data_IF_977875255680
#
_entry.id   IF_977875255680
#
_cell.length_a   1.000
_cell.length_b   1.000
_cell.length_c   1.000
_cell.angle_alpha   90.00
_cell.angle_beta   90.00
_cell.angle_gamma   90.00
#
_symmetry.space_group_name_H-M   'P 1'
#
loop_
_entity.id
_entity.type
_entity.pdbx_description
1 polymer ?
#
# COMPACT_ATOMS: atom_id res chain seq x y z
N UNK A 1 53.53 -34.47 77.44
CA UNK A 1 51.63 -34.01 77.31
C UNK A 1 52.00 -33.53 75.93
N UNK A 2 51.64 -33.95 74.75
CA UNK A 2 51.56 -33.48 73.52
C UNK A 2 50.23 -32.62 72.87
N UNK A 3 50.48 -31.32 73.30
CA UNK A 3 48.73 -31.30 72.51
C UNK A 3 49.04 -30.92 70.89
N UNK A 4 48.04 -32.26 70.25
CA UNK A 4 47.78 -31.63 68.90
C UNK A 4 46.68 -30.59 68.32
N UNK A 5 47.24 -29.24 67.85
CA UNK A 5 46.12 -28.39 66.98
C UNK A 5 45.44 -28.98 66.14
N UNK A 6 44.41 -29.30 65.50
CA UNK A 6 43.67 -29.34 64.79
C UNK A 6 43.21 -27.75 64.12
N UNK A 7 43.45 -27.46 63.25
CA UNK A 7 43.47 -26.47 62.40
C UNK A 7 41.96 -27.13 61.06
N UNK A 8 40.80 -26.21 61.70
CA UNK A 8 39.55 -26.39 60.67
C UNK A 8 39.32 -25.65 59.35
N UNK A 9 39.73 -25.68 58.62
CA UNK A 9 39.88 -24.68 57.07
C UNK A 9 38.54 -24.60 56.36
N UNK A 10 37.41 -23.76 57.27
CA UNK A 10 35.68 -23.19 56.44
C UNK A 10 36.60 -23.10 54.77
N UNK A 11 35.98 -23.81 53.94
CA UNK A 11 35.60 -23.84 52.82
C UNK A 11 34.92 -22.79 52.82
N UNK A 12 34.78 -21.45 51.78
CA UNK A 12 33.92 -20.60 51.28
C UNK A 12 33.40 -20.96 50.29
N UNK A 13 31.96 -21.69 50.29
CA UNK A 13 31.59 -21.78 48.99
C UNK A 13 30.94 -20.36 48.40
N UNK A 14 31.47 -20.08 47.72
CA UNK A 14 31.29 -18.87 46.50
C UNK A 14 30.01 -19.35 45.46
N UNK A 15 29.01 -18.45 45.75
CA UNK A 15 27.61 -19.53 45.32
C UNK A 15 27.84 -18.06 43.97
N UNK A 16 28.48 -18.76 42.91
CA UNK A 16 27.83 -17.47 41.47
C UNK A 16 26.73 -17.98 41.16
N UNK A 17 25.98 -17.03 41.37
CA UNK A 17 24.62 -16.84 40.73
C UNK A 17 24.62 -16.42 39.10
N UNK A 18 24.93 -17.38 38.32
CA UNK A 18 24.55 -16.97 36.83
C UNK A 18 22.90 -16.86 36.05
N UNK A 19 23.00 -15.16 36.47
CA UNK A 19 21.71 -14.55 35.49
C UNK A 19 21.97 -14.67 34.20
N UNK A 20 21.19 -15.76 33.70
CA UNK A 20 20.60 -16.19 32.71
C UNK A 20 19.39 -15.00 32.00
N UNK A 21 20.50 -14.14 31.48
CA UNK A 21 19.49 -13.04 30.73
C UNK A 21 18.66 -13.50 29.67
N UNK A 22 18.11 -13.94 29.27
CA UNK A 22 16.94 -14.39 28.29
C UNK A 22 16.34 -13.20 27.39
N UNK A 23 17.13 -12.91 26.53
CA UNK A 23 17.06 -11.93 25.06
C UNK A 23 15.59 -12.84 24.61
N UNK A 24 14.53 -12.12 24.82
CA UNK A 24 13.47 -12.87 24.20
C UNK A 24 13.48 -11.69 22.68
N UNK A 25 13.58 -12.40 21.57
CA UNK A 25 13.53 -11.70 20.36
C UNK A 25 12.78 -11.16 20.18
N UNK A 26 12.00 -10.01 20.09
CA UNK A 26 10.82 -9.40 19.91
C UNK A 26 11.07 -10.04 18.23
N UNK A 27 10.13 -10.44 17.60
CA UNK A 27 9.76 -10.60 16.12
C UNK A 27 8.73 -9.78 16.17
N UNK A 28 9.38 -9.05 15.01
CA UNK A 28 7.90 -7.90 14.32
C UNK A 28 6.41 -8.22 13.71
N UNK A 29 5.59 -8.33 14.76
CA UNK A 29 4.11 -9.12 14.42
C UNK A 29 3.86 -8.16 12.75
N UNK A 30 4.22 -9.39 11.94
CA UNK A 30 3.49 -9.09 10.45
C UNK A 30 1.89 -8.89 10.92
N UNK A 31 1.69 -8.00 10.76
CA UNK A 31 -0.02 -7.88 10.37
C UNK A 31 -0.59 -9.36 9.51
N UNK A 32 -1.70 -9.99 10.18
CA UNK A 32 -2.73 -10.77 9.93
C UNK A 32 -2.72 -10.41 8.47
N UNK A 33 -2.89 -11.32 7.56
CA UNK A 33 -3.04 -10.91 6.12
C UNK A 33 -2.45 -10.76 5.01
N UNK A 34 -1.51 -9.83 5.89
CA UNK A 34 -0.35 -8.93 4.99
C UNK A 34 1.03 -10.27 4.72
N UNK A 35 1.43 -10.84 3.70
CA UNK A 35 2.69 -11.41 3.05
C UNK A 35 3.82 -10.79 3.04
N UNK A 36 3.62 -9.92 1.85
CA UNK A 36 4.67 -9.09 1.59
C UNK A 36 4.32 -7.59 1.34
N UNK A 37 5.44 -6.65 1.33
CA UNK A 37 5.22 -5.38 0.86
C UNK A 37 6.74 -4.65 0.84
N UNK A 38 6.75 -4.38 -0.60
CA UNK A 38 7.53 -3.47 -0.78
C UNK A 38 7.62 -2.89 -1.74
N UNK A 39 8.70 -1.78 -2.22
CA UNK A 39 8.92 -0.84 -3.17
C UNK A 39 9.31 -1.44 -4.52
N UNK A 40 9.14 -1.88 -5.82
CA UNK A 40 9.62 -2.13 -6.63
C UNK A 40 11.00 -1.37 -7.59
N UNK A 41 11.79 -2.49 -8.09
CA UNK A 41 12.80 -0.90 -9.08
C UNK A 41 12.16 -0.15 -9.64
N UNK A 42 12.48 0.66 -9.49
CA UNK A 42 12.41 2.39 -10.04
C UNK A 42 13.39 2.43 -11.52
N UNK A 43 13.07 3.22 -12.28
CA UNK A 43 13.47 3.66 -13.45
C UNK A 43 13.05 4.95 -14.27
N UNK A 44 14.21 5.66 -15.08
CA UNK A 44 13.97 7.11 -15.68
C UNK A 44 12.99 6.49 -16.96
N UNK A 45 12.05 6.98 -17.26
CA UNK A 45 11.44 6.91 -18.40
C UNK A 45 12.22 8.09 -19.11
N UNK A 46 11.38 8.03 -20.52
CA UNK A 46 12.01 8.54 -22.20
C UNK A 46 10.97 10.35 -21.50
N UNK A 47 9.99 10.14 -20.66
CA UNK A 47 9.25 11.76 -20.55
C UNK A 47 10.26 12.10 -19.59
N UNK A 48 10.92 11.57 -18.88
CA UNK A 48 11.72 12.28 -17.74
C UNK A 48 11.22 12.12 -16.35
N UNK A 49 9.74 11.10 -16.47
CA UNK A 49 9.47 11.14 -15.13
C UNK A 49 9.79 9.49 -14.97
N UNK A 50 9.98 9.76 -12.95
CA UNK A 50 10.49 8.20 -12.29
C UNK A 50 9.33 7.26 -12.26
N UNK A 51 9.05 5.74 -12.57
CA UNK A 51 8.44 5.30 -12.33
C UNK A 51 9.01 3.95 -11.10
N UNK A 52 8.37 3.96 -9.75
CA UNK A 52 8.15 2.35 -9.40
C UNK A 52 6.62 2.02 -8.89
N UNK A 53 6.25 0.81 -8.23
CA UNK A 53 5.52 0.89 -7.14
C UNK A 53 5.41 0.17 -6.10
N UNK A 54 4.06 0.02 -5.51
CA UNK A 54 4.56 -0.31 -4.06
C UNK A 54 3.61 -1.67 -4.46
N UNK A 55 4.32 -2.75 -4.21
CA UNK A 55 3.92 -4.24 -4.15
C UNK A 55 3.75 -5.02 -2.91
N UNK A 56 1.98 -5.39 -3.16
CA UNK A 56 1.38 -5.91 -1.49
C UNK A 56 0.91 -7.30 -2.49
N UNK A 57 1.65 -8.21 -1.14
CA UNK A 57 1.10 -9.54 -1.47
C UNK A 57 0.03 -9.85 -0.14
N UNK A 58 -0.82 -10.09 -0.28
CA UNK A 58 -1.73 -10.73 0.58
C UNK A 58 -1.84 -12.37 0.62
N UNK A 59 -2.77 -12.63 1.87
CA UNK A 59 -2.61 -14.34 1.88
C UNK A 59 -4.12 -14.38 1.50
N UNK A 60 -4.25 -15.76 0.54
CA UNK A 60 -5.44 -16.10 0.43
C UNK A 60 -6.24 -15.82 0.54
N UNK A 61 -7.13 -15.13 -0.32
CA UNK A 61 -8.93 -14.45 -0.15
C UNK A 61 -9.18 -13.11 0.57
N UNK A 62 -7.92 -12.73 1.18
CA UNK A 62 -7.10 -11.57 2.06
C UNK A 62 -7.80 -10.05 0.61
N UNK A 63 -8.45 -8.79 0.85
CA UNK A 63 -8.95 -8.31 -0.22
C UNK A 63 -7.52 -6.62 0.39
N UNK A 64 -7.46 -5.89 -0.38
CA UNK A 64 -7.16 -4.42 0.01
C UNK A 64 -8.27 -3.34 -0.84
N UNK A 65 -8.10 -2.15 -0.59
CA UNK A 65 -9.46 -1.42 -1.49
C UNK A 65 -8.48 -0.50 -2.13
N UNK A 66 -9.56 0.06 -3.37
CA UNK A 66 -8.89 0.78 -4.08
C UNK A 66 -9.40 2.20 -3.80
N UNK A 67 -8.76 3.15 -4.33
CA UNK A 67 -9.09 4.89 -4.02
C UNK A 67 -10.64 5.66 -3.01
N UNK A 68 -11.13 4.76 -4.11
CA UNK A 68 -12.69 5.17 -3.83
C UNK A 68 -13.26 3.62 -3.24
N UNK A 69 -13.33 3.16 -2.08
CA UNK A 69 -13.49 1.88 -1.82
C UNK A 69 -14.70 1.41 -2.16
N UNK A 70 -16.05 2.15 -1.85
CA UNK A 70 -17.35 2.61 -1.19
C UNK A 70 -17.53 2.76 0.30
N UNK A 71 -18.89 2.32 0.36
CA UNK A 71 -19.62 2.83 1.85
C UNK A 71 -18.71 1.93 2.84
N UNK A 72 -18.41 0.71 2.81
CA UNK A 72 -18.02 -0.42 3.56
C UNK A 72 -16.25 -0.85 3.49
N UNK A 73 -15.75 0.77 2.80
CA UNK A 73 -14.63 0.00 2.62
C UNK A 73 -13.44 0.94 3.12
N UNK A 74 -12.35 0.51 3.81
CA UNK A 74 -11.73 1.51 4.04
C UNK A 74 -10.34 2.03 2.66
N UNK A 75 -10.79 3.87 3.17
CA UNK A 75 -9.52 4.77 2.40
C UNK A 75 -8.12 4.37 2.29
N UNK A 76 -7.43 4.16 1.37
CA UNK A 76 -6.29 4.11 1.37
C UNK A 76 -5.62 5.59 1.44
N UNK A 77 -4.44 5.61 2.37
CA UNK A 77 -3.81 6.86 2.43
C UNK A 77 -2.30 6.84 2.11
N UNK A 78 -1.65 7.75 1.03
CA UNK A 78 -0.12 7.07 0.68
C UNK A 78 0.41 8.88 0.15
N UNK A 79 1.24 8.89 1.17
CA UNK A 79 1.82 10.28 1.62
C UNK A 79 3.59 9.78 0.85
N UNK A 80 4.41 10.97 0.48
CA UNK A 80 5.43 11.20 -0.22
C UNK A 80 6.53 12.12 1.16
N UNK A 81 5.82 12.62 2.28
CA UNK A 81 6.20 13.81 2.68
C UNK A 81 7.82 12.81 3.22
N UNK A 82 8.71 13.89 3.13
CA UNK A 82 10.19 14.19 3.40
C UNK A 82 11.06 13.49 2.30
N UNK A 83 10.49 12.93 0.68
CA UNK A 83 11.52 12.95 0.04
C UNK A 83 11.79 14.12 -0.74
N UNK A 84 13.17 13.62 -0.94
CA UNK A 84 13.91 15.14 -2.17
C UNK A 84 14.15 15.14 -3.17
N UNK A 85 14.06 16.06 -3.98
CA UNK A 85 14.52 15.94 -5.35
C UNK A 85 12.88 15.47 -6.11
N UNK A 86 11.40 15.78 -5.51
CA UNK A 86 10.46 15.44 -5.93
C UNK A 86 9.56 16.64 -6.03
N UNK A 87 9.47 17.03 -6.94
CA UNK A 87 8.05 17.89 -7.84
C UNK A 87 6.42 17.57 -7.51
N UNK A 88 6.31 16.42 -8.09
CA UNK A 88 4.86 15.33 -8.03
C UNK A 88 5.28 14.00 -7.96
N UNK A 89 3.95 13.53 -6.85
CA UNK A 89 4.09 12.59 -7.03
C UNK A 89 2.62 11.95 -7.36
N UNK A 90 2.36 11.09 -7.70
CA UNK A 90 1.71 10.65 -8.75
C UNK A 90 1.17 8.45 -8.58
N UNK A 91 0.15 8.39 -7.70
CA UNK A 91 -0.18 7.29 -7.49
C UNK A 91 -1.08 6.97 -8.68
N UNK A 92 -0.68 5.79 -9.24
CA UNK A 92 -1.78 5.30 -10.69
C UNK A 92 -2.77 4.29 -10.34
N UNK A 93 -3.46 4.30 -10.02
CA UNK A 93 -4.60 2.92 -9.66
C UNK A 93 -5.00 1.87 -11.29
N UNK A 94 -4.72 0.31 -10.73
CA UNK A 94 -4.91 -0.36 -11.82
C UNK A 94 -6.74 -0.17 -11.88
N UNK A 95 -6.97 -0.71 -12.59
CA UNK A 95 -8.27 -1.21 -12.88
C UNK A 95 -8.79 -2.29 -11.66
N UNK A 96 -9.94 -1.49 -10.59
CA UNK A 96 -10.27 -2.85 -9.69
C UNK A 96 -11.07 -3.55 -9.82
N UNK A 97 -11.37 -4.77 -8.61
CA UNK A 97 -12.90 -5.66 -8.66
C UNK A 97 -13.95 -5.09 -7.61
N UNK A 98 -15.19 -5.56 -8.06
CA UNK A 98 -16.18 -5.23 -7.08
C UNK A 98 -16.17 -6.58 -6.28
N UNK A 99 -16.40 -6.31 -4.80
CA UNK A 99 -16.71 -7.09 -3.74
C UNK A 99 -17.88 -7.23 -3.41
N UNK A 100 -18.85 -8.69 -2.56
CA UNK A 100 -19.62 -8.17 -1.94
C UNK A 100 -21.07 -8.39 -2.57
N UNK A 101 -21.93 -8.64 -1.71
CA UNK A 101 -23.56 -8.50 -2.52
C UNK A 101 -24.20 -6.80 -2.69
N UNK A 102 -25.32 -6.92 -3.21
CA UNK A 102 -25.73 -5.99 -3.79
C UNK A 102 -26.10 -4.25 -2.94
N UNK A 103 -26.13 -4.63 -1.51
CA UNK A 103 -26.16 -3.69 0.13
C UNK A 103 -24.89 -3.55 0.35
N UNK A 104 -24.04 -4.39 0.11
CA UNK A 104 -22.50 -3.83 0.96
C UNK A 104 -21.45 -4.15 0.14
N UNK A 105 -21.56 -3.39 -1.39
CA UNK A 105 -20.37 -3.66 -2.40
C UNK A 105 -18.86 -2.72 -2.12
N UNK A 106 -18.08 -3.26 -2.16
CA UNK A 106 -16.86 -3.00 -2.28
C UNK A 106 -15.56 -2.73 -3.03
N UNK A 107 -14.65 -1.76 -3.77
CA UNK A 107 -13.84 -1.74 -4.36
C UNK A 107 -12.45 -1.56 -4.21
N UNK A 108 -11.81 -2.80 -4.65
CA UNK A 108 -10.18 -2.85 -4.45
C UNK A 108 -9.75 -3.87 -5.10
N UNK A 109 -8.75 -5.02 -4.68
CA UNK A 109 -8.02 -6.21 -5.37
C UNK A 109 -7.86 -7.10 -3.97
N UNK A 110 -7.83 -8.17 -4.72
CA UNK A 110 -7.82 -9.47 -4.14
C UNK A 110 -6.25 -9.90 -4.27
N UNK A 111 -5.73 -10.34 -3.12
CA UNK A 111 -4.46 -11.25 -2.83
C UNK A 111 -3.22 -10.48 -3.41
N UNK A 112 -3.08 -10.11 -4.40
CA UNK A 112 -2.03 -9.45 -4.94
C UNK A 112 -2.63 -7.79 -5.48
N UNK A 113 -1.28 -6.51 -5.34
CA UNK A 113 -1.54 -4.87 -5.88
C UNK A 113 -0.05 -4.94 -6.28
N UNK A 114 -0.38 -4.63 -7.80
CA UNK A 114 0.98 -3.31 -8.14
C UNK A 114 0.51 -2.38 -8.05
N UNK A 115 0.79 -1.02 -7.34
CA UNK A 115 0.10 0.39 -7.47
C UNK A 115 1.01 0.89 -8.16
N UNK A 116 1.33 1.44 -8.95
CA UNK A 116 2.65 2.61 -9.45
C UNK A 116 2.39 3.73 -9.20
N UNK A 117 4.00 4.18 -8.75
CA UNK A 117 3.72 5.74 -9.01
C UNK A 117 4.53 5.87 -9.83
N UNK A 118 3.95 7.40 -10.52
CA UNK A 118 4.96 8.14 -11.32
C UNK A 118 5.44 9.27 -10.52
N UNK A 119 6.41 9.74 -10.67
CA UNK A 119 7.04 11.00 -9.47
C UNK A 119 7.91 11.70 -11.19
N UNK A 120 7.53 12.87 -10.67
CA UNK A 120 8.46 13.80 -11.44
C UNK A 120 8.93 14.67 -10.50
N UNK A 121 10.83 14.59 -11.36
CA UNK A 121 11.96 15.34 -10.64
C UNK A 121 11.47 17.00 -10.81
N UNK A 122 12.53 17.36 -9.66
CA UNK A 122 12.61 18.97 -9.67
C UNK A 122 13.69 19.20 -10.82
N UNK A 123 15.17 18.54 -10.95
CA UNK A 123 16.15 18.36 -11.48
C UNK A 123 16.50 16.47 -11.70
N UNK A 124 15.93 16.47 -13.21
CA UNK A 124 15.98 14.90 -13.65
C UNK A 124 17.56 14.79 -13.66
N UNK A 125 18.82 15.77 -13.76
CA UNK A 125 19.87 14.68 -13.78
C UNK A 125 20.26 14.22 -12.12
N UNK A 126 19.86 14.52 -11.04
CA UNK A 126 19.65 14.12 -10.14
C UNK A 126 18.88 13.37 -9.70
N UNK A 127 19.55 11.82 -8.45
CA UNK A 127 18.30 10.86 -7.85
C UNK A 127 17.09 11.71 -6.87
N UNK A 128 16.16 10.92 -7.14
CA UNK A 128 15.04 11.38 -6.34
C UNK A 128 15.17 10.54 -5.14
N UNK A 129 15.32 11.03 -3.77
CA UNK A 129 15.26 10.55 -2.85
C UNK A 129 13.29 10.04 -2.29
N UNK A 130 13.20 8.97 -2.91
CA UNK A 130 11.59 8.47 -2.41
C UNK A 130 11.34 7.98 -1.16
N UNK A 131 10.76 8.91 -0.24
CA UNK A 131 9.81 8.44 1.53
C UNK A 131 8.55 7.98 0.89
N UNK A 132 7.96 7.22 1.41
CA UNK A 132 6.68 6.77 0.98
C UNK A 132 6.21 6.08 2.00
N UNK A 133 5.11 6.73 2.88
CA UNK A 133 3.89 5.76 3.88
C UNK A 133 2.63 5.76 3.27
N UNK A 134 2.27 4.68 3.50
CA UNK A 134 0.91 3.76 2.94
C UNK A 134 -0.05 3.60 4.80
N UNK A 135 -1.14 4.27 4.54
CA UNK A 135 -1.51 3.06 5.82
C UNK A 135 -3.27 2.84 4.58
N UNK A 136 -3.33 1.43 4.97
CA UNK A 136 -3.71 0.77 3.80
C UNK A 136 -5.01 -0.07 5.04
N UNK A 137 -6.11 -0.50 4.53
CA UNK A 137 -7.32 -1.36 4.86
C UNK A 137 -6.31 -2.92 4.47
N UNK A 138 -6.27 -4.30 4.94
CA UNK A 138 -6.40 -5.04 4.33
C UNK A 138 -7.72 -6.36 5.27
N UNK A 139 -8.70 -6.78 4.51
CA UNK A 139 -9.66 -7.48 4.83
C UNK A 139 -9.51 -8.71 4.53
N UNK A 140 -10.07 -9.89 5.58
CA UNK A 140 -10.98 -11.43 4.86
C UNK A 140 -12.12 -11.27 5.44
N UNK A 141 -12.66 -11.65 7.31
CA UNK A 141 -13.86 -11.46 7.47
C UNK A 141 -13.88 -9.49 7.95
N UNK A 142 -12.58 -9.57 9.15
CA UNK A 142 -12.56 -8.59 9.72
C UNK A 142 -11.45 -7.63 8.98
N UNK A 143 -11.27 -6.25 8.87
CA UNK A 143 -10.53 -5.03 8.49
C UNK A 143 -9.38 -5.01 9.38
N UNK A 144 -8.31 -5.38 8.94
CA UNK A 144 -7.18 -4.67 9.67
C UNK A 144 -6.66 -3.82 9.38
N UNK A 145 -6.34 -2.56 10.20
CA UNK A 145 -4.85 -1.47 9.29
C UNK A 145 -3.93 -1.72 9.51
N UNK A 146 -2.96 -0.96 8.01
CA UNK A 146 -1.74 -1.38 8.27
C UNK A 146 -0.81 -0.29 7.74
N UNK A 147 0.24 -0.15 8.57
CA UNK A 147 1.06 0.90 8.25
C UNK A 147 2.26 0.58 7.32
N UNK A 148 2.93 1.19 6.37
CA UNK A 148 4.15 0.62 5.70
C UNK A 148 4.73 2.32 5.63
N UNK A 149 6.07 1.72 5.40
CA UNK A 149 6.98 3.27 5.26
C UNK A 149 8.32 2.43 4.63
N UNK A 150 8.49 2.96 3.29
CA UNK A 150 9.51 2.62 2.53
C UNK A 150 10.56 3.68 2.31
N UNK A 151 11.98 3.66 2.24
CA UNK A 151 12.53 5.02 1.48
C UNK A 151 13.81 3.84 0.47
N UNK A 152 13.54 4.49 -0.78
CA UNK A 152 14.23 4.22 -2.07
C UNK A 152 14.82 4.72 -2.57
N UNK A 153 16.08 5.14 -3.41
CA UNK A 153 16.71 5.94 -3.82
C UNK A 153 16.66 5.67 -5.47
N UNK A 154 16.25 6.71 -6.08
CA UNK A 154 15.84 6.38 -7.85
C UNK A 154 17.06 7.25 -8.61
N UNK A 155 17.71 6.50 -9.41
CA UNK A 155 18.53 6.46 -9.42
C UNK A 155 18.23 6.99 -11.49
N UNK A 156 18.91 8.55 -11.69
CA UNK A 156 18.72 8.50 -13.54
C UNK A 156 19.33 7.83 -14.31
N UNK A 157 20.32 6.69 -14.05
CA UNK A 157 21.21 5.88 -15.07
C UNK A 157 20.14 4.88 -14.78
N UNK A 158 19.33 4.41 -14.22
CA UNK A 158 18.56 3.03 -13.88
C UNK A 158 17.39 3.24 -14.72
N UNK A 159 17.26 2.75 -16.36
CA UNK A 159 16.36 3.04 -17.62
C UNK A 159 15.74 1.63 -17.78
N UNK A 160 16.18 0.60 -17.14
CA UNK A 160 15.33 -0.70 -17.42
C UNK A 160 14.00 -0.42 -16.89
N UNK A 161 13.04 -0.28 -16.84
CA UNK A 161 11.54 -0.65 -17.04
C UNK A 161 11.67 -2.23 -16.06
N UNK A 162 10.42 -1.83 -14.86
CA UNK A 162 9.95 -3.17 -14.47
C UNK A 162 8.71 -3.79 -15.00
N UNK A 163 9.01 -5.22 -15.12
CA UNK A 163 7.48 -5.90 -15.79
C UNK A 163 6.67 -5.42 -15.36
N UNK A 164 6.51 -6.03 -14.03
CA UNK A 164 5.24 -5.69 -13.25
C UNK A 164 4.37 -4.96 -12.69
N UNK A 165 5.75 -3.46 -13.04
CA UNK A 165 4.65 -2.09 -12.56
C UNK A 165 4.56 -1.67 -14.30
N UNK A 166 5.34 -2.25 -15.18
CA UNK A 166 4.36 -2.10 -16.53
C UNK A 166 3.28 -2.63 -16.72
N UNK A 167 3.15 -3.43 -16.54
CA UNK A 167 1.42 -4.58 -16.35
C UNK A 167 0.83 -3.90 -15.55
N UNK A 168 0.55 -4.14 -14.66
CA UNK A 168 -0.34 -2.71 -13.80
C UNK A 168 -0.77 -0.98 -14.40
N UNK A 169 0.57 -0.76 -15.35
CA UNK A 169 0.38 0.52 -16.00
C UNK A 169 -0.76 0.17 -17.40
N UNK A 170 -0.54 -0.51 -17.84
CA UNK A 170 -1.26 -1.28 -18.69
C UNK A 170 -2.82 -1.42 -18.27
N UNK A 171 -3.34 -2.04 -16.82
CA UNK A 171 -4.56 -2.35 -16.78
C UNK A 171 -5.33 -1.19 -15.63
N UNK A 172 -4.84 -0.12 -15.76
CA UNK A 172 -5.52 1.08 -15.40
C UNK A 172 -6.92 1.19 -16.13
N UNK A 173 -7.65 2.20 -15.58
CA UNK A 173 -9.19 2.28 -16.10
C UNK A 173 -9.21 3.16 -17.45
N UNK A 174 -9.87 2.54 -18.16
CA UNK A 174 -9.43 3.21 -19.87
C UNK A 174 -10.27 4.43 -19.73
N UNK A 175 -9.76 5.90 -20.12
CA UNK A 175 -10.23 6.95 -20.38
C UNK A 175 -11.02 7.16 -20.93
N UNK A 176 -11.88 8.52 -20.62
CA UNK A 176 -13.39 8.77 -21.21
C UNK A 176 -13.01 8.88 -22.73
N UNK A 177 -12.42 9.39 -23.09
CA UNK A 177 -11.90 9.62 -24.58
C UNK A 177 -11.68 8.40 -25.32
N UNK A 178 -11.55 6.67 -24.51
CA UNK A 178 -11.07 5.73 -25.40
C UNK A 178 -12.74 4.48 -24.59
N UNK A 179 -13.39 5.55 -23.91
CA UNK A 179 -14.57 4.35 -23.28
C UNK A 179 -15.44 4.93 -24.19
N UNK A 180 -15.90 5.29 -25.33
CA UNK A 180 -17.17 5.66 -26.13
C UNK A 180 -18.01 6.07 -25.52
N UNK A 181 -18.12 6.91 -24.05
CA UNK A 181 -18.55 7.15 -23.57
C UNK A 181 -19.37 8.48 -23.56
N UNK A 182 -20.93 8.15 -24.27
CA UNK A 182 -21.82 9.59 -24.52
C UNK A 182 -22.45 10.04 -24.15
N UNK A 183 -23.04 11.34 -24.07
CA UNK A 183 -23.65 12.28 -23.39
C UNK A 183 -23.44 12.20 -21.87
N UNK A 184 -22.86 12.80 -21.22
CA UNK A 184 -22.53 12.47 -19.98
C UNK A 184 -23.10 13.69 -19.54
N UNK A 185 -23.97 13.89 -18.87
CA UNK A 185 -24.82 15.21 -18.02
C UNK A 185 -25.08 14.63 -16.21
N UNK A 186 -24.35 15.83 -15.66
CA UNK A 186 -24.89 16.42 -14.35
C UNK A 186 -26.00 17.37 -14.23
N UNK A 187 -27.12 16.73 -13.02
CA UNK A 187 -27.46 18.04 -12.68
C UNK A 187 -27.91 17.84 -11.20
N UNK A 188 -27.57 18.70 -10.75
CA UNK A 188 -27.81 19.01 -8.88
C UNK A 188 -29.06 19.72 -8.49
N UNK A 189 -29.79 19.42 -7.78
CA UNK A 189 -30.91 19.50 -7.25
C UNK A 189 -30.79 19.58 -5.74
N UNK A 190 -31.12 20.96 -5.27
CA UNK A 190 -31.49 20.79 -3.73
C UNK A 190 -32.73 19.55 -3.61
N UNK A 191 -32.20 18.97 -2.65
CA UNK A 191 -33.64 18.05 -1.72
C UNK A 191 -33.12 17.89 -0.25
N UNK A 192 -34.08 18.21 0.08
CA UNK A 192 -34.35 18.67 1.90
C UNK A 192 -33.22 19.06 2.27
N UNK A 193 -32.34 18.67 3.09
CA UNK A 193 -31.19 18.88 3.71
C UNK A 193 -29.77 18.31 3.48
N UNK A 194 -30.07 17.98 1.80
CA UNK A 194 -28.71 17.54 0.78
C UNK A 194 -28.70 17.94 -0.59
N UNK A 195 -27.87 17.55 -1.13
CA UNK A 195 -27.49 17.59 -2.71
C UNK A 195 -28.06 16.98 -3.52
N UNK A 196 -29.25 16.51 -3.99
CA UNK A 196 -29.29 15.13 -5.03
C UNK A 196 -28.23 14.94 -6.70
N UNK A 197 -27.49 14.38 -6.48
CA UNK A 197 -26.43 14.50 -7.96
C UNK A 197 -27.63 13.57 -8.94
N UNK A 198 -28.00 13.74 -10.03
CA UNK A 198 -28.06 13.19 -11.45
C UNK A 198 -27.16 13.34 -12.05
N UNK A 199 -27.02 11.56 -12.85
CA UNK A 199 -25.75 11.17 -13.96
C UNK A 199 -26.63 10.74 -14.56
N UNK A 200 -26.62 11.37 -16.29
CA UNK A 200 -26.92 10.59 -17.06
C UNK A 200 -25.72 10.33 -18.29
N UNK A 201 -25.79 8.83 -18.33
CA UNK A 201 -24.39 8.71 -19.41
C UNK A 201 -25.05 7.58 -20.37
N UNK A 202 -24.60 7.71 -21.44
CA UNK A 202 -24.69 6.75 -22.73
C UNK A 202 -23.06 6.01 -22.69
N UNK A 203 -23.40 4.75 -22.53
CA UNK A 203 -21.99 3.66 -21.97
C UNK A 203 -22.83 2.52 -23.13
N UNK A 204 -21.81 2.11 -23.63
CA UNK A 204 -21.76 1.15 -24.48
C UNK A 204 -21.97 -0.05 -23.66
N UNK A 205 -22.62 -1.46 -23.74
CA UNK A 205 -22.66 -2.14 -22.91
C UNK A 205 -21.18 -3.21 -23.08
N UNK A 206 -20.25 -3.07 -21.84
CA UNK A 206 -18.72 -3.64 -21.27
C UNK A 206 -18.90 -5.11 -21.05
N UNK A 207 -20.29 -6.07 -20.99
CA UNK A 207 -20.38 -7.35 -20.90
C UNK A 207 -21.26 -7.36 -19.84
N UNK A 208 -21.39 -8.53 -19.03
CA UNK A 208 -21.99 -9.39 -17.53
C UNK A 208 -21.39 -8.32 -16.53
N UNK A 209 -21.61 -7.99 -15.28
CA UNK A 209 -21.36 -7.34 -14.30
C UNK A 209 -20.62 -6.04 -14.19
N UNK A 210 -21.12 -5.20 -15.28
CA UNK A 210 -20.93 -3.91 -15.03
C UNK A 210 -20.76 -3.04 -13.82
N UNK A 211 -20.16 -2.26 -13.24
CA UNK A 211 -20.18 -1.49 -12.08
C UNK A 211 -20.08 0.16 -12.49
N UNK A 212 -21.13 1.06 -12.14
CA UNK A 212 -20.43 2.25 -12.26
C UNK A 212 -20.24 3.05 -11.06
N UNK A 213 -19.16 3.53 -10.75
CA UNK A 213 -18.93 3.93 -9.75
C UNK A 213 -18.78 5.73 -10.07
N UNK A 214 -19.04 6.50 -8.88
CA UNK A 214 -19.07 7.67 -9.23
C UNK A 214 -18.10 7.97 -7.81
N UNK A 215 -16.92 8.82 -8.36
CA UNK A 215 -16.26 9.37 -7.39
C UNK A 215 -16.35 10.73 -6.96
N UNK A 216 -16.28 11.56 -5.68
CA UNK A 216 -16.83 13.16 -5.67
C UNK A 216 -15.51 13.60 -5.01
N UNK A 217 -15.15 14.82 -4.45
CA UNK A 217 -14.00 15.34 -4.34
C UNK A 217 -14.89 16.01 -2.61
#
# INVERSE_FOLDING_TARGET
MKYLKRYVHLARASKVLTVILCFASIAPAQAEGLRDATLRPGWLANDGSYYTALDLTLSKGWKTYWRAPGEYGYPPKIEYNGSTNLQKAETIWPAPIVFGSDNMKTIGYLEHLVLPIKLTPIDAAQPIKLELSAQLGICLDICVPIFLSFSQQLDPLQQSADPETLLALEHKPVPRVQSNLQNLDCALTPHEDAILITIGAAIPSLGAHETLIIEYK
#
